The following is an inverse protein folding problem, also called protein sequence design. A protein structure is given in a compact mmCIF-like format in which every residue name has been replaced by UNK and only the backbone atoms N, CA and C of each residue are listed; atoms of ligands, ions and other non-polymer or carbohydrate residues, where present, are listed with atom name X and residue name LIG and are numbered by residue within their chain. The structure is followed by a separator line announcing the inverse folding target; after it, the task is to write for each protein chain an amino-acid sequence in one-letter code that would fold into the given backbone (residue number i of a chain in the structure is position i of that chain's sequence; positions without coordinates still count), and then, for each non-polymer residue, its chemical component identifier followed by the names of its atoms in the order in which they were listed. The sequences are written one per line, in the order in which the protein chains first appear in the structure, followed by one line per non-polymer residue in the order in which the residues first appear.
data_IF_737299029101
#
_entry.id   IF_737299029101
#
_cell.length_a   1.000
_cell.length_b   1.000
_cell.length_c   1.000
_cell.angle_alpha   90.00
_cell.angle_beta   90.00
_cell.angle_gamma   90.00
#
_symmetry.space_group_name_H-M   'P 1'
#
loop_
_entity.id
_entity.type
_entity.pdbx_description
1 polymer ?
#
# COMPACT_ATOMS: atom_id res chain seq x y z
N UNK A 1 -7.70 -17.12 -20.77
CA UNK A 1 -8.69 -16.28 -20.77
C UNK A 1 -8.68 -15.18 -19.96
N UNK A 2 -9.11 -13.61 -20.66
CA UNK A 2 -8.91 -12.89 -19.25
C UNK A 2 -10.37 -12.61 -18.95
N UNK A 3 -10.89 -12.29 -17.59
CA UNK A 3 -11.64 -12.22 -16.78
C UNK A 3 -11.55 -10.39 -16.64
N UNK A 4 -12.77 -9.81 -16.80
CA UNK A 4 -13.07 -7.96 -16.31
C UNK A 4 -13.51 -7.89 -15.17
N UNK A 5 -13.29 -7.42 -14.18
CA UNK A 5 -14.24 -7.17 -12.47
C UNK A 5 -15.36 -7.08 -13.22
N UNK A 6 -16.78 -7.25 -12.42
CA UNK A 6 -18.17 -7.22 -12.02
C UNK A 6 -18.10 -5.40 -12.26
N UNK A 7 -18.15 -4.68 -11.58
CA UNK A 7 -17.88 -3.59 -11.81
C UNK A 7 -17.34 -2.26 -12.64
N UNK A 8 -16.68 -3.18 -13.53
CA UNK A 8 -16.11 -2.39 -14.50
C UNK A 8 -16.82 -3.05 -15.74
N UNK A 9 -17.54 -4.07 -16.08
CA UNK A 9 -18.39 -4.90 -16.47
C UNK A 9 -19.84 -4.05 -17.03
N UNK A 10 -20.23 -3.45 -15.77
CA UNK A 10 -21.74 -2.62 -15.30
C UNK A 10 -21.56 -1.52 -16.10
N UNK A 11 -20.48 -1.23 -15.88
CA UNK A 11 -19.97 0.33 -17.09
C UNK A 11 -19.30 0.24 -18.49
N UNK A 12 -19.97 -0.53 -18.82
CA UNK A 12 -19.58 -0.88 -20.26
C UNK A 12 -20.88 -0.71 -20.68
N UNK A 13 -21.21 -0.71 -21.99
CA UNK A 13 -22.16 0.03 -22.98
C UNK A 13 -22.74 -1.73 -22.91
N UNK A 14 -24.02 -1.67 -23.82
CA UNK A 14 -24.30 -3.11 -23.74
C UNK A 14 -23.69 -3.85 -25.49
N UNK A 15 -23.61 -3.24 -26.24
CA UNK A 15 -22.38 -3.11 -27.42
C UNK A 15 -21.07 -3.52 -27.38
N UNK A 16 -20.67 -3.06 -25.70
CA UNK A 16 -19.39 -3.15 -25.36
C UNK A 16 -19.33 -4.72 -24.94
N UNK A 17 -20.22 -5.27 -23.89
CA UNK A 17 -20.45 -6.50 -23.11
C UNK A 17 -20.92 -7.28 -24.45
N UNK A 18 -21.46 -6.88 -25.35
CA UNK A 18 -21.37 -8.02 -26.34
C UNK A 18 -19.97 -8.52 -26.79
N UNK A 19 -19.23 -7.41 -27.70
CA UNK A 19 -17.73 -7.24 -28.26
C UNK A 19 -17.04 -8.34 -27.17
N UNK A 20 -16.80 -8.16 -25.97
CA UNK A 20 -16.06 -8.46 -24.96
C UNK A 20 -16.75 -10.05 -24.91
N UNK A 21 -17.90 -10.61 -24.91
CA UNK A 21 -18.69 -11.96 -24.66
C UNK A 21 -18.51 -13.15 -26.25
N UNK A 22 -18.75 -12.50 -27.64
CA UNK A 22 -18.51 -13.05 -28.55
C UNK A 22 -17.56 -12.71 -29.35
N UNK A 23 -16.74 -11.95 -29.15
CA UNK A 23 -15.76 -11.88 -30.39
C UNK A 23 -14.31 -11.98 -29.35
N UNK A 24 -14.37 -11.11 -27.71
CA UNK A 24 -13.10 -11.85 -27.33
C UNK A 24 -13.21 -12.91 -26.21
N UNK A 25 -14.17 -13.48 -26.03
CA UNK A 25 -14.68 -14.46 -25.06
C UNK A 25 -14.26 -14.16 -23.75
N UNK A 26 -14.75 -12.68 -23.35
CA UNK A 26 -14.36 -12.57 -22.26
C UNK A 26 -15.53 -12.21 -21.75
N UNK A 27 -15.62 -13.10 -20.31
CA UNK A 27 -16.89 -12.94 -19.05
C UNK A 27 -16.82 -11.99 -18.27
N UNK A 28 -17.86 -11.81 -17.31
CA UNK A 28 -17.27 -10.81 -16.30
C UNK A 28 -16.82 -11.76 -14.84
N UNK A 29 -16.15 -11.69 -14.72
CA UNK A 29 -15.09 -12.57 -13.14
C UNK A 29 -16.61 -12.27 -12.03
N UNK A 30 -16.25 -13.64 -11.81
CA UNK A 30 -16.69 -14.01 -10.22
C UNK A 30 -16.57 -13.31 -9.08
N UNK A 31 -17.30 -13.66 -8.32
CA UNK A 31 -16.77 -13.20 -6.77
C UNK A 31 -15.86 -13.50 -6.49
N UNK A 32 -15.21 -14.76 -6.77
CA UNK A 32 -13.88 -15.58 -6.07
C UNK A 32 -13.20 -14.84 -6.95
N UNK A 33 -13.07 -14.25 -7.79
CA UNK A 33 -11.78 -14.13 -8.91
C UNK A 33 -12.23 -12.29 -9.01
N UNK A 34 -12.42 -12.04 -7.98
CA UNK A 34 -12.37 -10.62 -8.00
C UNK A 34 -10.41 -10.42 -7.28
N UNK A 35 -10.03 -9.39 -8.32
CA UNK A 35 -8.80 -8.91 -7.58
C UNK A 35 -8.43 -8.35 -6.39
N UNK A 36 -7.82 -8.26 -5.12
CA UNK A 36 -7.57 -8.01 -4.14
C UNK A 36 -7.93 -6.26 -4.05
N UNK A 37 -8.49 -5.92 -3.23
CA UNK A 37 -8.68 -4.36 -3.59
C UNK A 37 -7.67 -3.83 -3.15
N UNK A 38 -7.15 -2.30 -3.94
CA UNK A 38 -6.31 -1.64 -4.17
C UNK A 38 -5.92 -1.40 -2.68
N UNK A 39 -4.74 -1.88 -2.18
CA UNK A 39 -4.48 -1.03 -0.62
C UNK A 39 -4.27 0.67 -0.85
N UNK A 40 -5.07 1.27 0.42
CA UNK A 40 -5.42 2.52 0.81
C UNK A 40 -4.57 3.54 1.10
N UNK A 41 -4.17 4.59 0.63
CA UNK A 41 -3.38 5.50 1.42
C UNK A 41 -2.44 5.11 2.79
N UNK A 42 -3.63 5.31 3.73
CA UNK A 42 -3.21 4.80 4.83
C UNK A 42 -2.69 3.24 5.26
N UNK A 43 -3.02 1.98 4.59
CA UNK A 43 -2.16 1.04 4.22
C UNK A 43 -0.65 1.24 4.43
N UNK A 44 -0.36 2.12 2.80
CA UNK A 44 0.59 2.90 2.59
C UNK A 44 1.40 3.40 3.63
N UNK A 45 0.77 4.18 4.07
CA UNK A 45 1.14 4.91 5.51
C UNK A 45 1.99 4.25 6.34
N UNK A 46 0.62 3.28 6.64
CA UNK A 46 1.51 2.06 7.97
C UNK A 46 2.59 1.12 7.80
N UNK A 47 2.57 0.85 6.56
CA UNK A 47 3.62 0.37 5.92
C UNK A 47 5.17 1.03 5.94
N UNK A 48 5.50 1.86 5.73
CA UNK A 48 6.12 3.01 6.10
C UNK A 48 6.62 3.67 7.41
N UNK A 49 5.53 3.76 7.71
CA UNK A 49 5.66 3.53 9.44
C UNK A 49 6.58 2.57 10.47
N UNK A 50 5.76 1.18 9.73
CA UNK A 50 6.29 -0.10 10.42
C UNK A 50 8.22 -0.15 10.09
N UNK A 51 8.20 0.24 9.08
CA UNK A 51 9.62 0.50 8.31
C UNK A 51 10.41 1.63 8.98
N UNK A 52 9.88 2.45 9.41
CA UNK A 52 10.61 3.38 10.22
C UNK A 52 10.79 3.09 11.80
N UNK A 53 10.22 2.39 12.23
CA UNK A 53 10.15 1.50 13.30
C UNK A 53 11.49 0.60 13.45
N UNK A 54 11.42 -0.21 12.28
CA UNK A 54 12.48 -1.44 12.20
C UNK A 54 13.88 -0.29 12.10
N UNK A 55 13.69 0.50 10.87
CA UNK A 55 15.42 1.14 10.93
C UNK A 55 15.26 1.92 12.31
N UNK A 56 14.45 2.90 13.29
CA UNK A 56 14.64 3.02 14.54
C UNK A 56 15.81 2.19 15.62
N UNK A 57 14.83 1.16 15.56
CA UNK A 57 14.95 -0.19 16.59
C UNK A 57 16.47 -0.59 16.11
N UNK A 58 16.79 -0.30 15.00
CA UNK A 58 18.42 -1.03 14.40
C UNK A 58 19.44 0.07 14.77
N UNK A 59 19.47 1.76 14.42
CA UNK A 59 19.74 2.17 14.44
C UNK A 59 20.04 3.23 15.62
N UNK A 60 18.37 3.51 16.39
CA UNK A 60 18.24 4.41 17.49
C UNK A 60 18.15 5.62 17.44
N UNK A 61 17.91 6.10 15.94
CA UNK A 61 17.76 7.62 15.55
C UNK A 61 16.80 7.17 14.35
N UNK A 62 15.96 8.52 13.69
CA UNK A 62 15.36 8.30 12.54
C UNK A 62 16.38 9.28 11.18
N UNK A 63 17.68 9.12 11.43
CA UNK A 63 18.12 10.03 10.37
C UNK A 63 18.66 9.20 9.00
N UNK A 64 17.44 8.94 8.90
CA UNK A 64 17.95 7.93 7.04
C UNK A 64 18.21 8.80 6.12
N UNK A 65 19.48 8.47 5.31
CA UNK A 65 19.65 9.06 4.41
C UNK A 65 18.75 9.03 3.41
N UNK A 66 18.92 9.94 2.12
CA UNK A 66 17.96 10.14 1.55
C UNK A 66 17.64 9.15 0.53
N UNK A 67 18.51 8.84 -0.16
CA UNK A 67 18.66 7.31 -0.90
C UNK A 67 18.61 6.24 -0.28
N UNK A 68 18.01 5.93 1.48
CA UNK A 68 18.04 4.77 2.03
C UNK A 68 16.36 3.88 1.31
N UNK A 69 16.90 2.97 1.21
CA UNK A 69 16.05 1.67 1.04
C UNK A 69 15.84 0.93 1.99
N UNK A 70 14.32 0.83 2.62
CA UNK A 70 14.92 -0.11 3.63
C UNK A 70 12.97 -1.78 3.40
N UNK A 71 13.73 -2.32 3.69
CA UNK A 71 12.95 -3.56 3.67
C UNK A 71 12.22 -3.63 4.49
N UNK A 72 10.91 -3.96 3.98
CA UNK A 72 10.08 -4.05 5.47
C UNK A 72 8.97 -5.34 4.40
N UNK A 73 8.80 -6.22 5.64
CA UNK A 73 7.62 -7.46 5.23
C UNK A 73 6.46 -7.09 5.26
N UNK A 74 5.52 -7.40 3.92
CA UNK A 74 3.82 -6.83 4.20
C UNK A 74 3.27 -8.47 4.85
N UNK A 75 3.06 -8.39 5.51
CA UNK A 75 2.45 -9.80 6.16
C UNK A 75 0.45 -8.98 5.37
N UNK A 76 -0.73 -9.71 4.63
CA UNK A 76 -1.26 -9.48 4.32
C UNK A 76 -2.25 -9.37 5.83
N UNK A 77 -2.75 -8.18 6.14
CA UNK A 77 -3.21 -7.99 7.00
C UNK A 77 -4.53 -7.08 6.28
N UNK A 78 -6.11 -7.15 5.99
CA UNK A 78 -7.09 -6.29 5.57
C UNK A 78 -7.98 -6.44 4.39
N UNK A 79 -7.73 -7.12 3.60
CA UNK A 79 -8.35 -7.75 2.65
C UNK A 79 -8.35 -9.09 1.75
N UNK A 80 -8.72 -10.26 2.54
CA UNK A 80 -9.03 -11.26 1.74
C UNK A 80 -8.56 -11.50 0.40
N UNK A 81 -6.78 -11.80 0.43
CA UNK A 81 -5.96 -12.53 -0.02
C UNK A 81 -5.68 -13.82 0.55
N UNK A 82 -5.89 -15.07 0.25
CA UNK A 82 -5.34 -16.42 0.43
C UNK A 82 -3.90 -15.94 0.92
N UNK A 83 -3.84 -16.70 2.07
CA UNK A 83 -2.40 -16.22 2.70
C UNK A 83 -1.34 -17.00 2.33
N UNK A 84 -0.38 -16.44 2.03
CA UNK A 84 1.22 -17.27 1.97
C UNK A 84 2.27 -16.37 1.27
N UNK A 85 2.02 -15.18 0.94
CA UNK A 85 2.60 -14.24 0.28
C UNK A 85 3.11 -13.17 1.33
N UNK A 86 4.24 -13.61 2.31
CA UNK A 86 4.56 -12.38 3.10
C UNK A 86 5.74 -11.83 1.63
N UNK A 87 5.06 -10.93 1.16
CA UNK A 87 5.48 -10.00 0.39
C UNK A 87 6.96 -8.68 0.78
N UNK A 88 7.95 -8.92 0.94
CA UNK A 88 9.22 -8.28 0.69
C UNK A 88 9.15 -7.16 0.13
N UNK A 89 8.80 -6.02 0.56
CA UNK A 89 8.70 -4.51 -0.08
C UNK A 89 10.26 -3.87 0.49
N UNK A 90 10.32 -2.99 -1.15
CA UNK A 90 11.27 -2.43 -0.66
C UNK A 90 10.82 -1.10 -0.95
N UNK A 91 11.38 -0.26 0.64
CA UNK A 91 10.36 1.03 1.02
C UNK A 91 11.55 2.23 0.82
N UNK A 92 11.22 3.31 -0.15
CA UNK A 92 12.12 4.51 -0.06
C UNK A 92 12.03 5.45 0.93
N UNK A 93 12.38 4.58 2.37
CA UNK A 93 12.26 5.31 3.56
C UNK A 93 12.84 7.01 4.15
N UNK A 94 14.30 6.88 3.33
CA UNK A 94 14.77 8.48 3.36
C UNK A 94 13.76 9.32 2.42
N UNK A 95 13.38 8.71 1.52
CA UNK A 95 12.73 9.37 0.70
C UNK A 95 11.37 10.23 1.61
N UNK A 96 10.73 9.04 2.21
CA UNK A 96 9.59 9.14 2.88
C UNK A 96 9.66 10.55 4.37
N UNK A 97 10.36 9.55 4.99
CA UNK A 97 10.91 10.58 5.89
C UNK A 97 11.32 12.29 5.82
N UNK A 98 12.14 12.21 5.08
CA UNK A 98 12.25 14.02 4.30
C UNK A 98 11.04 14.56 4.24
N UNK A 99 10.17 13.56 3.22
CA UNK A 99 8.27 13.90 2.90
C UNK A 99 7.67 14.58 4.23
N UNK A 100 7.65 13.45 4.98
CA UNK A 100 6.68 13.44 6.46
C UNK A 100 7.64 15.05 6.57
N UNK A 101 8.67 15.41 6.78
CA UNK A 101 9.37 16.93 7.38
C UNK A 101 8.72 17.42 6.95
N UNK A 102 8.83 17.58 5.77
CA UNK A 102 8.26 18.86 5.08
C UNK A 102 6.70 18.98 4.94
N UNK A 103 5.67 17.91 5.07
CA UNK A 103 4.81 17.94 4.92
C UNK A 103 4.15 17.91 6.75
N UNK A 104 4.91 18.03 7.63
CA UNK A 104 4.53 17.99 9.05
C UNK A 104 3.54 18.96 8.99
N UNK A 105 3.11 20.21 8.84
CA UNK A 105 2.65 21.24 8.62
C UNK A 105 0.90 20.61 8.12
N UNK A 106 1.11 19.47 7.38
CA UNK A 106 -0.46 19.38 6.81
C UNK A 106 -0.46 17.50 7.28
N UNK A 107 0.09 17.06 8.31
CA UNK A 107 -0.17 15.72 8.42
C UNK A 107 -1.08 16.09 9.67
N UNK A 108 -2.05 15.15 9.72
CA UNK A 108 -2.98 15.09 10.63
C UNK A 108 -2.39 14.49 11.95
N UNK A 109 -2.70 15.15 13.27
CA UNK A 109 -2.51 15.47 14.80
C UNK A 109 -1.78 13.64 14.91
N UNK A 110 -2.43 12.81 14.62
CA UNK A 110 -2.45 11.24 15.36
C UNK A 110 -0.91 11.42 14.54
N UNK A 111 -0.89 11.21 13.31
CA UNK A 111 0.36 10.74 12.46
C UNK A 111 1.58 11.27 12.90
N UNK A 112 1.66 12.84 13.11
CA UNK A 112 2.19 13.79 13.77
C UNK A 112 2.87 13.00 15.24
N UNK A 113 2.02 12.81 15.74
CA UNK A 113 2.02 12.15 17.61
C UNK A 113 2.81 10.75 17.39
N UNK A 114 2.50 9.72 15.71
CA UNK A 114 3.19 8.72 16.10
C UNK A 114 4.42 8.70 15.68
N UNK A 115 4.89 9.51 14.98
CA UNK A 115 6.23 9.88 14.47
C UNK A 115 7.20 10.67 15.57
N UNK A 116 6.76 11.80 16.40
CA UNK A 116 7.49 12.34 16.80
C UNK A 116 7.56 11.02 18.41
N UNK A 117 6.46 10.54 19.08
CA UNK A 117 7.35 9.17 19.79
C UNK A 117 8.18 8.46 19.59
N UNK A 118 8.51 8.36 17.93
CA UNK A 118 9.75 7.54 17.44
C UNK A 118 11.05 8.24 18.15
N UNK A 119 11.20 9.93 17.59
CA UNK A 119 11.81 10.65 17.89
C UNK A 119 12.26 11.19 19.37
N UNK A 120 10.79 11.39 20.13
CA UNK A 120 10.99 11.90 21.24
C UNK A 120 11.33 10.82 22.38
N UNK A 121 11.54 9.69 22.27
CA UNK A 121 12.20 8.51 22.67
C UNK A 121 13.57 8.24 23.32
N UNK A 122 14.04 9.61 23.09
CA UNK A 122 15.79 9.96 23.52
C UNK A 122 16.05 11.05 24.07
N UNK A 123 15.54 11.37 25.45
CA UNK A 123 16.86 12.62 25.59
C UNK A 123 17.14 11.77 26.94
#
# INVERSE_FOLDING_TARGET
MGAVGPACWDKLTGVQQWMCERVLGVEPAGEDEKPPPRRTQADKWALNYEAAKQFYAREGHLRVPRKHVERSVVGGDGSGGSGEDQEVRDLRLGAWIGNQRIRAATLSPERVQLLSALVMRRS
#
